data_IF_470681042469
#
_entry.id   IF_470681042469
#
_cell.length_a   1.000
_cell.length_b   1.000
_cell.length_c   1.000
_cell.angle_alpha   90.00
_cell.angle_beta   90.00
_cell.angle_gamma   90.00
#
_symmetry.space_group_name_H-M   'P 1'
#
loop_
_entity.id
_entity.type
_entity.pdbx_description
1 polymer ?
#
# COMPACT_ATOMS: atom_id res chain seq x y z
N UNK A 1 -11.72 18.06 -7.64
CA UNK A 1 -10.48 19.23 -7.24
C UNK A 1 -10.36 20.37 -6.07
N UNK A 2 -11.22 20.50 -5.35
CA UNK A 2 -11.45 21.31 -4.31
C UNK A 2 -10.78 20.26 -2.70
N UNK A 3 -10.43 19.30 -2.82
CA UNK A 3 -9.58 18.71 -1.99
C UNK A 3 -8.27 19.07 -2.28
N UNK A 4 -7.82 18.60 -3.14
CA UNK A 4 -6.35 19.09 -3.93
C UNK A 4 -5.88 20.58 -3.26
N UNK A 5 -6.37 21.24 -3.42
CA UNK A 5 -5.97 22.71 -3.12
C UNK A 5 -5.41 22.78 -1.40
N UNK A 6 -6.63 22.43 -0.70
CA UNK A 6 -6.79 22.89 0.95
C UNK A 6 -5.50 21.84 1.28
N UNK A 7 -4.80 21.12 1.17
CA UNK A 7 -3.19 20.17 1.22
C UNK A 7 -2.94 21.18 1.25
N UNK A 8 -2.24 22.08 0.14
CA UNK A 8 -0.80 22.62 -0.44
C UNK A 8 -1.13 24.03 0.41
N UNK A 9 -1.58 24.33 0.79
CA UNK A 9 -1.60 26.19 1.45
C UNK A 9 -0.79 26.12 3.07
N UNK A 10 -1.36 24.35 3.46
CA UNK A 10 -0.74 23.94 4.63
C UNK A 10 0.76 23.86 5.18
N UNK A 11 1.18 22.99 3.59
CA UNK A 11 2.91 23.03 3.34
C UNK A 11 4.03 24.13 3.12
N UNK A 12 3.23 24.85 2.98
CA UNK A 12 4.09 26.69 2.08
C UNK A 12 4.55 27.39 3.79
N UNK A 13 3.94 27.19 4.85
CA UNK A 13 4.06 27.48 6.07
C UNK A 13 5.08 27.13 7.04
N UNK A 14 5.43 26.26 6.96
CA UNK A 14 6.20 25.23 7.52
C UNK A 14 7.38 25.24 7.10
N UNK A 15 8.38 25.89 6.17
CA UNK A 15 9.66 25.66 5.45
C UNK A 15 10.68 26.98 5.96
N UNK A 16 9.96 27.23 6.92
CA UNK A 16 11.14 28.43 7.02
C UNK A 16 11.89 28.36 8.27
N UNK A 17 12.57 27.75 9.47
CA UNK A 17 13.32 27.66 10.57
C UNK A 17 14.44 26.47 10.02
N UNK A 18 15.58 26.34 9.54
CA UNK A 18 17.04 26.32 9.67
C UNK A 18 17.78 24.96 9.08
N UNK A 19 18.11 25.12 8.04
CA UNK A 19 19.70 24.89 7.73
C UNK A 19 20.54 24.33 8.98
N UNK A 20 21.04 23.40 9.14
CA UNK A 20 22.57 23.11 9.52
C UNK A 20 23.22 21.95 9.71
N UNK A 21 24.33 21.40 8.63
CA UNK A 21 24.96 20.77 9.11
C UNK A 21 24.94 19.05 9.43
N UNK A 22 26.31 18.33 9.25
CA UNK A 22 27.38 17.83 8.37
C UNK A 22 27.57 16.09 7.83
N UNK A 23 28.42 16.60 6.67
CA UNK A 23 29.49 15.31 6.56
C UNK A 23 29.78 14.27 7.32
N UNK A 24 29.95 13.20 6.43
CA UNK A 24 30.27 11.90 7.00
C UNK A 24 30.62 11.71 5.30
N UNK A 25 32.13 11.08 4.87
CA UNK A 25 33.25 10.62 4.20
C UNK A 25 32.66 9.60 3.51
N UNK A 26 32.19 9.22 2.04
CA UNK A 26 32.07 8.37 1.37
C UNK A 26 33.18 7.02 1.11
N UNK A 27 32.82 6.10 1.78
CA UNK A 27 34.24 4.90 1.04
C UNK A 27 33.88 4.52 -0.23
N UNK A 28 34.82 4.41 -1.06
CA UNK A 28 34.72 4.46 -2.30
C UNK A 28 34.79 2.77 -1.93
N UNK A 29 33.74 2.11 -2.76
CA UNK A 29 33.89 0.23 -3.09
C UNK A 29 34.41 -0.02 -4.50
N UNK A 30 35.22 -0.39 -4.90
CA UNK A 30 36.20 -1.59 -5.74
C UNK A 30 35.07 -2.37 -6.89
N UNK A 31 34.57 -2.18 -7.28
CA UNK A 31 33.61 -3.37 -8.04
C UNK A 31 33.97 -4.78 -8.90
N UNK A 32 35.68 -5.14 -8.88
CA UNK A 32 36.76 -5.84 -9.56
C UNK A 32 36.56 -7.01 -8.89
N UNK A 33 36.50 -7.21 -7.43
CA UNK A 33 36.43 -8.59 -7.03
C UNK A 33 35.11 -9.56 -6.60
N UNK A 34 34.71 -10.17 -8.13
CA UNK A 34 33.62 -10.90 -7.90
C UNK A 34 33.84 -12.57 -8.23
N UNK A 35 34.75 -13.08 -7.05
CA UNK A 35 34.94 -14.60 -6.69
C UNK A 35 33.49 -14.94 -6.56
N UNK A 36 32.75 -14.45 -6.36
CA UNK A 36 31.32 -14.92 -6.37
C UNK A 36 30.05 -15.15 -7.40
N UNK A 37 30.58 -14.65 -8.76
CA UNK A 37 29.86 -14.82 -10.02
C UNK A 37 30.04 -16.11 -10.90
N UNK A 38 30.90 -17.21 -10.39
CA UNK A 38 30.99 -18.96 -11.12
C UNK A 38 29.80 -19.32 -10.92
N UNK A 39 28.80 -19.44 -10.12
CA UNK A 39 27.82 -20.02 -9.89
C UNK A 39 26.23 -20.37 -10.14
N UNK A 40 26.45 -19.38 -11.24
CA UNK A 40 24.94 -19.18 -12.12
C UNK A 40 25.08 -19.62 -13.15
N UNK A 41 24.14 -20.87 -13.22
CA UNK A 41 23.96 -21.98 -14.53
C UNK A 41 23.26 -20.57 -15.38
N UNK A 42 23.87 -20.41 -16.63
CA UNK A 42 23.76 -19.98 -17.81
C UNK A 42 22.39 -19.78 -18.13
N UNK A 43 21.92 -21.19 -18.08
CA UNK A 43 19.93 -20.78 -18.03
C UNK A 43 19.12 -20.40 -17.26
N UNK A 44 19.81 -20.09 -16.25
CA UNK A 44 18.91 -19.14 -15.12
C UNK A 44 19.29 -17.65 -15.16
N UNK A 45 20.57 -17.57 -15.91
CA UNK A 45 20.50 -16.10 -16.37
C UNK A 45 19.42 -15.93 -17.06
N UNK A 46 19.85 -16.95 -18.38
CA UNK A 46 18.99 -16.90 -19.74
C UNK A 46 17.39 -16.58 -19.36
N UNK A 47 16.84 -17.48 -18.12
CA UNK A 47 15.56 -17.38 -17.66
C UNK A 47 14.70 -15.85 -16.62
N UNK A 48 16.18 -15.51 -16.08
CA UNK A 48 15.95 -14.10 -15.59
C UNK A 48 16.00 -12.48 -16.55
N UNK A 49 16.68 -13.11 -17.53
CA UNK A 49 17.46 -12.14 -18.88
C UNK A 49 15.94 -12.50 -19.81
N UNK A 50 14.69 -13.27 -20.11
CA UNK A 50 13.88 -13.54 -20.38
C UNK A 50 12.94 -12.51 -20.46
N UNK A 51 12.28 -12.27 -22.09
CA UNK A 51 11.71 -11.11 -22.19
C UNK A 51 11.23 -9.96 -21.30
N UNK A 52 11.92 -9.05 -21.68
CA UNK A 52 11.53 -7.91 -20.72
C UNK A 52 9.98 -6.95 -20.93
N UNK A 53 9.36 -7.03 -20.54
CA UNK A 53 7.93 -6.33 -20.60
C UNK A 53 7.95 -5.01 -20.65
N UNK A 54 7.48 -4.18 -21.54
CA UNK A 54 7.14 -2.63 -21.61
C UNK A 54 7.44 -1.69 -20.37
N UNK A 55 6.93 -2.52 -18.85
CA UNK A 55 6.11 -1.72 -18.00
C UNK A 55 6.90 -1.40 -17.24
N UNK A 56 8.59 -0.55 -17.63
CA UNK A 56 9.32 0.16 -16.49
C UNK A 56 9.32 1.09 -16.07
N UNK A 57 9.34 1.42 -14.98
CA UNK A 57 8.69 2.65 -14.31
C UNK A 57 10.28 3.37 -13.20
N UNK A 58 10.97 4.37 -13.20
CA UNK A 58 11.51 4.91 -12.65
C UNK A 58 11.09 4.78 -11.34
N UNK A 59 12.04 4.34 -10.69
CA UNK A 59 11.98 3.62 -8.92
C UNK A 59 12.44 4.93 -8.21
N UNK A 60 12.10 5.12 -6.57
CA UNK A 60 12.90 6.27 -5.99
C UNK A 60 14.39 6.79 -5.82
N UNK A 61 14.89 5.71 -6.68
CA UNK A 61 16.23 5.55 -6.09
C UNK A 61 16.99 5.80 -7.55
N UNK A 62 16.22 6.11 -8.81
CA UNK A 62 16.90 6.28 -10.32
C UNK A 62 17.23 5.32 -11.29
N UNK A 63 16.59 3.49 -10.69
CA UNK A 63 16.50 2.92 -11.51
C UNK A 63 15.58 2.71 -12.36
N UNK A 64 15.43 1.63 -13.23
CA UNK A 64 14.05 1.16 -13.82
C UNK A 64 13.82 -0.12 -13.05
N UNK A 65 12.32 -0.22 -12.75
CA UNK A 65 11.89 -1.08 -11.81
C UNK A 65 10.18 -1.67 -12.58
N UNK A 66 10.09 -2.45 -12.68
CA UNK A 66 8.64 -3.23 -13.33
C UNK A 66 8.02 -2.59 -12.63
N UNK A 67 6.17 -2.10 -13.28
CA UNK A 67 5.10 -1.90 -12.31
C UNK A 67 4.70 -3.12 -12.10
N UNK A 68 4.61 -2.89 -10.51
CA UNK A 68 4.35 -4.10 -9.74
C UNK A 68 2.47 -3.93 -9.74
N UNK A 69 1.83 -5.04 -10.10
CA UNK A 69 0.20 -5.23 -10.11
C UNK A 69 -0.09 -5.38 -8.85
N UNK A 70 -1.48 -4.50 -9.11
CA UNK A 70 -1.98 -3.80 -7.95
C UNK A 70 -2.22 -4.84 -6.68
N UNK A 71 -2.68 -6.19 -7.50
CA UNK A 71 -3.03 -7.28 -6.40
C UNK A 71 -1.70 -8.14 -5.77
N UNK A 72 -0.27 -8.03 -6.38
CA UNK A 72 1.00 -7.61 -5.98
C UNK A 72 0.84 -7.14 -4.63
N UNK A 73 0.53 -5.63 -4.86
CA UNK A 73 0.96 -4.51 -3.89
C UNK A 73 -0.14 -4.59 -2.90
N UNK A 74 -0.87 -4.65 -2.98
CA UNK A 74 -2.19 -5.10 -1.51
C UNK A 74 -1.88 -6.24 -1.40
N UNK A 75 -1.16 -7.66 -1.83
CA UNK A 75 -0.81 -8.92 -0.55
C UNK A 75 0.62 -8.41 -0.18
N UNK A 76 1.29 -7.99 -0.36
CA UNK A 76 2.35 -6.86 0.01
C UNK A 76 2.25 -6.15 1.52
N UNK A 77 1.23 -5.56 1.43
CA UNK A 77 0.96 -4.52 1.95
C UNK A 77 0.39 -5.58 2.84
N UNK A 78 -1.07 -6.13 2.76
CA UNK A 78 -1.92 -7.40 3.13
C UNK A 78 -0.73 -8.11 4.39
N UNK A 79 0.62 -8.63 4.02
CA UNK A 79 1.16 -9.29 4.46
C UNK A 79 2.64 -8.24 5.25
N UNK A 80 3.13 -8.01 4.78
CA UNK A 80 4.40 -6.95 5.73
C UNK A 80 3.74 -5.75 6.23
N UNK A 81 1.90 -5.56 5.99
CA UNK A 81 1.82 -3.83 6.71
C UNK A 81 2.61 -3.06 5.69
N UNK A 82 2.99 -1.99 6.72
CA UNK A 82 3.94 -0.90 5.73
C UNK A 82 5.12 -0.96 6.95
N UNK A 83 6.26 -0.98 5.90
CA UNK A 83 7.75 -1.16 5.83
C UNK A 83 8.31 -0.55 7.77
N UNK A 84 9.07 -1.16 8.23
CA UNK A 84 9.02 0.08 9.97
C UNK A 84 10.45 1.29 9.55
N UNK A 85 9.92 1.97 10.25
CA UNK A 85 11.20 3.06 10.43
C UNK A 85 10.36 4.15 11.48
N UNK A 86 11.10 4.67 12.01
CA UNK A 86 10.94 5.38 13.67
C UNK A 86 10.26 6.70 13.45
N UNK A 87 9.13 7.13 14.38
CA UNK A 87 8.59 8.13 14.88
C UNK A 87 7.60 8.90 13.62
N UNK A 88 6.77 7.90 13.54
CA UNK A 88 5.07 8.90 12.89
C UNK A 88 5.24 9.39 11.57
N UNK A 89 5.61 10.19 10.66
CA UNK A 89 5.89 10.78 9.73
C UNK A 89 5.87 9.72 8.18
N UNK A 90 6.78 8.67 8.32
CA UNK A 90 6.88 7.70 7.14
C UNK A 90 5.91 6.81 6.79
N UNK A 91 5.12 6.20 8.38
CA UNK A 91 4.06 5.29 8.32
C UNK A 91 3.27 5.69 7.59
N UNK A 92 2.82 6.92 7.93
CA UNK A 92 1.01 7.99 7.16
C UNK A 92 1.39 8.29 5.67
N UNK A 93 2.38 8.04 4.94
CA UNK A 93 2.67 8.46 3.44
C UNK A 93 2.31 6.94 3.13
N UNK A 94 3.08 5.83 3.46
CA UNK A 94 3.44 4.70 2.94
C UNK A 94 2.05 4.07 3.04
N UNK A 95 0.92 3.97 4.08
CA UNK A 95 -0.17 3.49 4.13
C UNK A 95 -1.11 4.24 3.56
N UNK A 96 -0.64 5.69 3.14
CA UNK A 96 -1.65 6.43 2.00
C UNK A 96 -1.84 5.94 0.17
N UNK A 97 -0.31 5.55 0.14
CA UNK A 97 0.07 4.82 -1.38
C UNK A 97 -0.48 3.69 -1.37
N UNK A 98 -0.92 2.45 -0.30
CA UNK A 98 -0.97 1.66 0.01
C UNK A 98 -2.80 1.59 -0.40
N UNK A 99 -3.38 2.55 0.24
CA UNK A 99 -4.61 2.96 0.28
C UNK A 99 -5.20 3.84 -1.10
N UNK A 100 -4.44 3.97 -1.36
CA UNK A 100 -4.83 4.68 -2.92
C UNK A 100 -4.74 3.41 -4.26
N UNK A 101 -4.17 2.22 -3.69
CA UNK A 101 -3.94 1.46 -4.76
C UNK A 101 -5.28 0.17 -4.31
N UNK A 102 -5.67 0.45 -3.17
CA UNK A 102 -6.90 -0.51 -3.00
C UNK A 102 -8.02 0.22 -3.66
N UNK A 103 -8.25 1.75 -3.05
CA UNK A 103 -9.20 2.42 -3.99
C UNK A 103 -9.19 2.14 -5.37
N UNK A 104 -7.88 2.37 -6.42
CA UNK A 104 -7.96 2.37 -7.57
C UNK A 104 -8.60 0.83 -7.91
N UNK A 105 -8.11 0.04 -7.06
CA UNK A 105 -8.92 -1.91 -7.51
C UNK A 105 -10.19 -1.53 -7.48
N UNK A 106 -10.45 -1.03 -6.32
CA UNK A 106 -12.52 -0.56 -5.87
C UNK A 106 -12.87 -0.14 -7.25
N UNK A 107 -12.40 1.13 -7.78
CA UNK A 107 -13.14 1.90 -8.86
C UNK A 107 -12.56 0.88 -10.15
N UNK A 108 -11.48 -0.02 -9.97
CA UNK A 108 -11.78 -0.42 -11.40
C UNK A 108 -12.55 -2.60 -11.24
N UNK A 109 -13.44 -2.09 -10.58
CA UNK A 109 -14.61 -3.30 -10.72
C UNK A 109 -13.92 -4.48 -9.62
N UNK A 110 -12.34 -4.63 -9.09
CA UNK A 110 -11.55 -5.60 -8.56
C UNK A 110 -12.29 -5.21 -6.80
N UNK A 111 -13.09 -4.87 -6.48
CA UNK A 111 -13.48 -4.57 -5.29
C UNK A 111 -13.38 -6.08 -4.38
N UNK A 112 -14.03 -7.74 -5.13
CA UNK A 112 -14.17 -8.66 -4.77
C UNK A 112 -13.05 -9.06 -4.52
N UNK A 113 -12.06 -9.06 -5.47
CA UNK A 113 -10.59 -9.87 -5.16
C UNK A 113 -9.61 -8.95 -4.17
N UNK A 114 -10.47 -7.63 -4.01
CA UNK A 114 -9.90 -7.08 -2.23
C UNK A 114 -9.94 -7.82 -1.33
N UNK A 115 -11.32 -8.23 -0.87
CA UNK A 115 -12.18 -8.70 -0.51
C UNK A 115 -11.86 -10.48 -0.21
N UNK A 116 -11.65 -10.71 -1.20
CA UNK A 116 -11.32 -12.33 -1.20
C UNK A 116 -9.53 -12.65 -0.74
N UNK A 117 -9.04 -11.47 -1.27
CA UNK A 117 -7.30 -11.51 -0.51
C UNK A 117 -7.34 -11.39 1.38
N UNK A 118 -8.14 -9.76 1.51
CA UNK A 118 -8.05 -9.43 3.01
C UNK A 118 -8.58 -10.67 3.85
N UNK A 119 -9.43 -11.70 3.39
CA UNK A 119 -10.22 -12.41 4.14
C UNK A 119 -9.24 -13.70 4.14
N UNK A 120 -8.58 -13.67 3.58
CA UNK A 120 -7.35 -15.54 2.87
C UNK A 120 -6.63 -14.86 3.87
N UNK A 121 -5.69 -14.00 3.66
CA UNK A 121 -4.91 -13.24 4.76
C UNK A 121 -5.25 -13.01 6.16
N UNK A 122 -6.14 -12.76 6.55
CA UNK A 122 -6.35 -12.44 8.13
C UNK A 122 -6.84 -14.15 8.52
N UNK A 123 -7.67 -15.01 7.85
CA UNK A 123 -7.94 -16.47 8.69
C UNK A 123 -6.88 -17.20 8.19
N UNK A 124 -5.92 -17.45 6.99
CA UNK A 124 -4.75 -17.40 7.47
C UNK A 124 -3.63 -17.19 8.19
N UNK A 125 -3.84 -16.22 9.08
CA UNK A 125 -2.75 -15.42 10.05
C UNK A 125 -1.27 -15.55 9.60
N UNK A 126 -1.59 -14.61 8.05
CA UNK A 126 0.07 -14.29 7.17
C UNK A 126 0.44 -13.34 8.03
N UNK A 127 -0.07 -12.30 8.35
CA UNK A 127 0.11 -11.02 8.77
C UNK A 127 0.42 -11.01 10.33
N UNK A 128 1.82 -10.06 10.84
CA UNK A 128 2.20 -10.20 12.00
C UNK A 128 1.24 -9.42 12.62
N UNK A 129 0.31 -8.37 12.24
CA UNK A 129 -0.78 -7.29 12.50
C UNK A 129 -1.79 -7.07 11.74
N UNK A 130 -2.91 -6.95 12.31
CA UNK A 130 -4.21 -6.85 11.67
C UNK A 130 -4.43 -5.27 10.83
N UNK A 131 -4.26 -4.46 11.12
CA UNK A 131 -3.81 -3.36 11.02
C UNK A 131 -4.48 -2.67 9.40
N UNK A 132 -3.81 -3.27 8.57
CA UNK A 132 -3.49 -3.22 7.61
C UNK A 132 -5.42 -3.96 6.34
N UNK A 133 -4.90 -4.84 7.32
CA UNK A 133 -6.35 -6.04 7.05
C UNK A 133 -7.32 -5.23 7.31
N UNK A 134 -7.64 -4.38 8.41
CA UNK A 134 -8.62 -3.56 8.95
C UNK A 134 -8.76 -2.47 8.32
N UNK A 135 -7.92 -1.57 7.98
CA UNK A 135 -7.88 -0.53 6.76
C UNK A 135 -8.81 -0.76 5.08
N UNK A 136 -8.07 -1.90 4.75
CA UNK A 136 -8.86 -2.38 3.51
C UNK A 136 -10.37 -2.83 3.68
N UNK A 137 -10.42 -3.02 5.14
CA UNK A 137 -12.11 -3.61 5.22
C UNK A 137 -12.50 -2.50 5.39
N UNK A 138 -12.65 -1.82 5.81
CA UNK A 138 -12.70 -0.40 6.28
C UNK A 138 -13.43 0.39 4.86
N UNK A 139 -12.11 0.35 4.08
CA UNK A 139 -12.21 1.16 2.40
C UNK A 139 -13.49 0.12 1.98
N UNK A 140 -13.23 -1.32 1.80
CA UNK A 140 -14.33 -1.51 0.87
C UNK A 140 -16.17 -1.55 1.90
N UNK A 141 -15.86 -1.20 3.29
CA UNK A 141 -17.26 -1.15 4.23
C UNK A 141 -18.06 -0.05 3.77
N UNK A 142 -16.89 1.16 3.15
CA UNK A 142 -17.37 3.22 3.43
C UNK A 142 -17.32 3.32 2.32
N UNK A 143 -16.97 2.31 1.31
CA UNK A 143 -16.63 3.01 -0.49
C UNK A 143 -17.74 3.81 -1.12
N UNK A 144 -17.93 4.93 -0.77
CA UNK A 144 -19.29 5.76 -1.50
C UNK A 144 -19.10 6.51 -2.83
N UNK A 145 -17.66 6.36 -3.33
CA UNK A 145 -17.67 6.92 -4.49
C UNK A 145 -18.41 6.43 -6.09
N UNK A 146 -18.96 7.60 -6.79
CA UNK A 146 -19.82 7.46 -7.90
C UNK A 146 -19.77 7.24 -9.19
N UNK A 147 -18.30 6.61 -9.01
CA UNK A 147 -17.37 6.00 -10.19
C UNK A 147 -17.18 4.47 -10.01
N UNK A 148 -17.72 4.43 -9.70
CA UNK A 148 -18.54 2.74 -9.49
C UNK A 148 -19.92 2.68 -9.42
N UNK A 149 -20.79 1.51 -10.20
CA UNK A 149 -21.76 1.01 -10.14
C UNK A 149 -22.60 1.21 -9.10
N UNK A 150 -23.76 1.66 -8.28
CA UNK A 150 -24.66 1.51 -7.31
C UNK A 150 -25.09 0.40 -6.68
N UNK A 151 -25.21 -0.47 -8.06
CA UNK A 151 -25.48 -2.16 -7.69
C UNK A 151 -24.32 -2.50 -7.04
N UNK A 152 -22.96 -2.69 -7.25
CA UNK A 152 -21.69 -2.77 -6.91
C UNK A 152 -21.01 -2.69 -5.97
N UNK A 153 -21.26 -1.24 -5.98
CA UNK A 153 -21.09 -0.85 -4.64
C UNK A 153 -22.03 -1.14 -3.24
N UNK A 154 -22.66 -1.14 -3.61
CA UNK A 154 -23.94 -1.89 -2.28
C UNK A 154 -23.46 -3.71 -1.90
N UNK A 155 -23.11 -4.46 -2.85
CA UNK A 155 -22.64 -5.55 -3.08
C UNK A 155 -21.38 -5.93 -2.45
N UNK A 156 -20.80 -4.78 -2.10
CA UNK A 156 -19.04 -4.81 -1.97
C UNK A 156 -19.17 -4.46 -0.34
N UNK A 157 -19.66 -3.24 -0.31
CA UNK A 157 -20.13 -2.88 0.83
C UNK A 157 -21.15 -4.27 1.67
N UNK A 158 -21.71 -4.74 1.78
CA UNK A 158 -22.46 -5.85 2.00
C UNK A 158 -21.52 -6.92 2.53
N UNK A 159 -21.04 -7.18 1.08
CA UNK A 159 -20.05 -8.28 1.73
C UNK A 159 -18.51 -8.06 2.55
N UNK A 160 -18.27 -6.62 2.30
CA UNK A 160 -17.21 -6.49 3.86
C UNK A 160 -17.78 -6.50 5.02
N UNK A 161 -19.16 -6.37 5.19
CA UNK A 161 -19.80 -6.10 6.53
C UNK A 161 -20.13 -7.47 7.01
N UNK A 162 -20.46 -8.90 6.10
CA UNK A 162 -20.33 -9.95 6.15
C UNK A 162 -19.10 -10.77 6.60
N UNK A 163 -18.28 -10.13 6.04
CA UNK A 163 -16.71 -10.59 6.59
C UNK A 163 -16.64 -10.15 7.93
N UNK A 164 -17.04 -9.28 8.68
CA UNK A 164 -16.62 -8.69 9.59
C UNK A 164 -16.31 -9.56 11.41
N UNK A 165 -17.58 -10.54 11.29
CA UNK A 165 -17.30 -11.51 12.17
C UNK A 165 -15.99 -12.64 11.49
N UNK A 166 -15.69 -12.76 10.75
CA UNK A 166 -14.18 -13.93 10.56
C UNK A 166 -13.20 -13.03 10.71
N UNK A 167 -12.97 -11.69 10.29
CA UNK A 167 -11.83 -10.83 10.55
C UNK A 167 -11.69 -10.09 12.35
N UNK A 168 -12.34 -9.71 12.17
CA UNK A 168 -12.22 -9.02 14.27
C UNK A 168 -12.69 -10.33 15.08
N UNK A 169 -12.16 -10.63 15.01
CA UNK A 169 -12.14 -11.96 15.98
C UNK A 169 -12.28 -11.47 17.71
N UNK A 170 -11.34 -10.28 18.02
CA UNK A 170 -11.15 -9.57 19.34
C UNK A 170 -11.89 -8.45 19.31
N UNK A 171 -11.89 -7.70 20.72
CA UNK A 171 -12.51 -6.56 20.39
C UNK A 171 -11.62 -5.75 20.18
N UNK A 172 -10.60 -5.53 20.19
CA UNK A 172 -9.51 -4.78 19.65
C UNK A 172 -9.72 -4.54 18.30
N UNK A 173 -9.61 -5.35 17.52
CA UNK A 173 -9.94 -5.68 15.74
C UNK A 173 -11.34 -4.57 15.35
N UNK A 174 -12.24 -5.12 16.22
CA UNK A 174 -13.49 -4.16 15.86
C UNK A 174 -13.14 -2.95 15.77
N UNK A 175 -13.22 -2.74 17.31
CA UNK A 175 -12.68 -0.75 17.83
C UNK A 175 -11.26 -0.33 16.44
N UNK A 176 -10.54 -1.28 16.06
CA UNK A 176 -9.63 -0.42 15.30
C UNK A 176 -10.32 -0.28 13.66
N UNK A 177 -10.98 -1.28 13.28
CA UNK A 177 -11.99 -0.96 12.37
C UNK A 177 -13.03 0.29 12.17
N UNK A 178 -13.71 0.53 13.49
CA UNK A 178 -14.73 1.39 13.69
C UNK A 178 -13.63 2.54 13.17
N UNK A 179 -12.35 3.04 13.97
CA UNK A 179 -11.40 3.97 13.74
C UNK A 179 -11.28 4.28 12.41
N UNK A 180 -10.86 3.34 11.77
CA UNK A 180 -10.58 3.17 10.25
C UNK A 180 -11.98 3.90 9.66
N UNK A 181 -13.34 2.95 10.05
CA UNK A 181 -14.38 3.90 8.88
C UNK A 181 -14.82 5.34 9.25
N UNK A 182 -14.24 5.79 10.54
CA UNK A 182 -14.45 7.23 11.08
C UNK A 182 -13.79 8.07 10.35
N UNK A 183 -12.06 7.48 9.98
CA UNK A 183 -11.08 8.40 9.01
C UNK A 183 -11.43 8.48 7.94
N UNK A 184 -12.06 7.09 6.99
CA UNK A 184 -12.32 7.43 5.72
C UNK A 184 -13.82 7.98 5.63
N UNK A 185 -14.28 8.01 6.60
CA UNK A 185 -15.86 9.00 6.32
C UNK A 185 -15.62 10.65 6.60
N UNK A 186 -14.57 10.95 7.13
CA UNK A 186 -14.00 12.48 7.16
C UNK A 186 -13.11 13.31 6.16
N UNK A 187 -12.50 11.65 5.62
CA UNK A 187 -11.59 12.53 4.07
C UNK A 187 -12.99 11.89 2.74
N UNK A 188 -14.14 11.58 2.66
CA UNK A 188 -14.85 11.35 1.99
C UNK A 188 -16.10 12.16 2.00
N UNK A 189 -16.44 13.19 3.19
CA UNK A 189 -16.72 14.68 3.31
C UNK A 189 -16.13 15.98 3.22
N UNK A 190 -16.64 16.67 2.18
CA UNK A 190 -16.62 17.65 2.05
C UNK A 190 -16.44 18.27 0.62
#
# INVERSE_FOLDING_TARGET
>A
LLLYCRIFDLLHKMELHENGLSDMEDEYYDESNSEYNQYVPEDLIRFAMAEKSNNEVVNNAGGSAFQVDSIMRLKRFLILGTEGGTFYVCERELSKENARNVLHMIENNRGMEVLELLVEVSLAGRAPKQSATLLCLALCARYSAEIMNQESRNQLRQAAYNALPSVCRIPTHLFEFIGFCEAVSESTGN
#
